data_IF_830612148241
#
_entry.id   IF_830612148241
#
_cell.length_a   1.000
_cell.length_b   1.000
_cell.length_c   1.000
_cell.angle_alpha   90.00
_cell.angle_beta   90.00
_cell.angle_gamma   90.00
#
_symmetry.space_group_name_H-M   'P 1'
#
loop_
_entity.id
_entity.type
_entity.pdbx_description
1 polymer ?
#
# COMPACT_ATOMS: atom_id res chain seq x y z
N UNK A 1 22.45 8.20 24.86
CA UNK A 1 22.24 8.25 23.96
C UNK A 1 22.23 8.13 24.04
N UNK A 2 22.15 8.49 23.89
CA UNK A 2 21.90 8.24 22.77
C UNK A 2 21.91 7.86 22.42
N UNK A 3 21.64 7.74 22.50
CA UNK A 3 20.75 7.36 21.98
C UNK A 3 20.67 7.44 21.50
N UNK A 4 20.70 7.09 21.93
CA UNK A 4 20.62 6.89 21.08
C UNK A 4 19.60 6.84 20.67
N UNK A 5 19.65 6.84 21.04
CA UNK A 5 19.78 6.84 19.96
C UNK A 5 19.08 6.53 19.64
N UNK A 6 19.23 7.36 19.99
CA UNK A 6 19.21 6.58 18.99
C UNK A 6 18.83 6.93 18.46
N UNK A 7 18.17 6.86 18.84
CA UNK A 7 18.37 6.67 17.73
C UNK A 7 17.81 6.30 17.38
N UNK A 8 17.70 6.22 17.78
CA UNK A 8 17.18 6.06 17.02
C UNK A 8 17.23 6.34 16.76
N UNK A 9 16.63 6.26 16.90
CA UNK A 9 16.42 6.48 15.69
C UNK A 9 16.06 6.56 15.08
N UNK A 10 15.75 6.69 15.44
CA UNK A 10 15.96 6.55 14.68
C UNK A 10 15.52 6.89 14.12
N UNK A 11 15.29 7.40 14.54
CA UNK A 11 14.84 7.75 13.39
C UNK A 11 14.24 7.55 13.13
N UNK A 12 13.54 8.00 13.41
CA UNK A 12 13.23 8.55 12.81
C UNK A 12 12.45 8.73 12.04
N UNK A 13 12.51 9.09 11.60
CA UNK A 13 11.76 8.81 10.88
C UNK A 13 12.01 9.08 9.71
N UNK A 14 11.88 8.87 8.86
CA UNK A 14 11.76 9.02 7.69
C UNK A 14 10.67 8.96 6.75
N UNK A 15 9.62 9.40 7.88
CA UNK A 15 8.53 8.54 7.07
C UNK A 15 7.62 9.07 5.79
N UNK A 16 8.15 10.37 5.28
CA UNK A 16 8.01 11.33 4.50
C UNK A 16 8.66 10.63 3.02
N UNK A 17 9.65 9.60 3.81
CA UNK A 17 10.39 9.07 2.51
C UNK A 17 9.60 7.32 2.12
N UNK A 18 9.27 6.86 3.10
CA UNK A 18 8.42 5.62 3.08
C UNK A 18 7.15 5.97 3.30
N UNK A 19 6.64 6.12 1.70
CA UNK A 19 5.22 5.81 1.08
C UNK A 19 4.38 4.79 1.94
N UNK A 20 2.97 5.26 3.00
CA UNK A 20 2.55 4.66 3.39
C UNK A 20 1.79 4.07 2.18
N UNK A 21 1.33 2.25 2.84
CA UNK A 21 0.89 1.00 2.00
C UNK A 21 -0.41 1.86 1.55
N UNK A 22 -1.37 2.68 2.78
CA UNK A 22 -2.50 3.01 2.12
C UNK A 22 -2.21 4.25 0.98
N UNK A 23 -1.51 4.82 0.89
CA UNK A 23 -1.24 5.78 -0.32
C UNK A 23 -1.27 5.42 -1.36
N UNK A 24 0.16 4.30 -1.57
CA UNK A 24 0.23 3.46 -2.20
C UNK A 24 -0.85 3.06 -2.82
N UNK A 25 -1.86 2.15 -2.05
CA UNK A 25 -3.25 1.44 -2.71
C UNK A 25 -3.98 2.35 -3.62
N UNK A 26 -4.19 3.74 -2.76
CA UNK A 26 -4.67 4.72 -3.55
C UNK A 26 -4.20 5.33 -4.90
N UNK A 27 -3.09 5.14 -5.24
CA UNK A 27 -2.49 5.63 -6.17
C UNK A 27 -2.61 4.46 -7.47
N UNK A 28 -2.41 3.49 -7.06
CA UNK A 28 -2.59 2.11 -7.43
C UNK A 28 -3.97 2.06 -8.07
N UNK A 29 -5.20 1.97 -7.10
CA UNK A 29 -6.14 2.13 -7.76
C UNK A 29 -6.44 2.74 -9.09
N UNK A 30 -6.25 4.39 -8.52
CA UNK A 30 -6.06 5.23 -9.65
C UNK A 30 -5.78 4.60 -10.90
N UNK A 31 -4.50 4.20 -11.22
CA UNK A 31 -3.92 3.81 -12.56
C UNK A 31 -4.46 3.34 -12.91
N UNK A 32 -5.02 1.65 -12.54
CA UNK A 32 -5.57 0.74 -12.86
C UNK A 32 -6.57 1.16 -13.38
N UNK A 33 -7.60 2.13 -12.80
CA UNK A 33 -8.93 2.24 -13.11
C UNK A 33 -8.78 3.62 -14.75
N UNK A 34 -8.13 4.22 -14.30
CA UNK A 34 -7.65 5.21 -15.48
C UNK A 34 -7.11 4.60 -17.04
N UNK A 35 -6.59 3.17 -17.04
CA UNK A 35 -6.13 2.35 -17.58
C UNK A 35 -7.45 1.38 -18.03
N UNK A 36 -8.09 1.60 -17.68
CA UNK A 36 -9.69 0.73 -17.69
C UNK A 36 -9.31 -0.79 -17.27
N UNK A 37 -8.42 -0.97 -16.39
CA UNK A 37 -8.97 -2.37 -15.48
C UNK A 37 -9.54 -2.52 -14.25
N UNK A 38 -10.31 -3.68 -14.27
CA UNK A 38 -10.82 -3.64 -13.28
C UNK A 38 -9.78 -3.86 -11.96
N UNK A 39 -9.78 -2.69 -10.81
CA UNK A 39 -9.30 -2.44 -9.63
C UNK A 39 -8.96 -3.86 -8.71
N UNK A 40 -9.86 -4.24 -8.94
CA UNK A 40 -10.07 -5.24 -7.68
C UNK A 40 -9.71 -6.82 -7.94
N UNK A 41 -9.90 -7.19 -9.65
CA UNK A 41 -9.64 -8.08 -10.07
C UNK A 41 -7.71 -8.10 -9.79
N UNK A 42 -7.42 -7.27 -10.55
CA UNK A 42 -6.00 -6.88 -10.32
C UNK A 42 -5.23 -6.89 -8.99
N UNK A 43 -5.55 -6.04 -8.38
CA UNK A 43 -5.28 -6.35 -7.11
C UNK A 43 -4.96 -7.36 -6.23
N UNK A 44 -6.49 -8.37 -6.39
CA UNK A 44 -6.75 -9.83 -5.74
C UNK A 44 -4.99 -10.64 -6.37
N UNK A 45 -5.32 -10.46 -7.76
CA UNK A 45 -4.05 -11.22 -8.76
C UNK A 45 -3.01 -11.09 -8.37
N UNK A 46 -2.35 -9.72 -8.00
CA UNK A 46 -1.14 -9.61 -7.46
C UNK A 46 -1.23 -10.13 -5.83
N UNK A 47 -1.69 -9.73 -4.91
CA UNK A 47 -1.28 -10.44 -3.68
C UNK A 47 -1.42 -11.99 -3.78
N UNK A 48 -2.22 -12.49 -4.33
CA UNK A 48 -2.30 -13.78 -4.29
C UNK A 48 -1.28 -14.39 -4.90
N UNK A 49 -0.69 -13.68 -5.93
CA UNK A 49 0.52 -14.63 -6.42
C UNK A 49 1.87 -13.67 -6.22
N UNK A 50 1.76 -12.50 -6.53
CA UNK A 50 2.70 -11.25 -6.32
C UNK A 50 3.31 -11.61 -7.70
N UNK A 51 2.84 -11.33 -8.49
CA UNK A 51 3.48 -11.09 -9.75
C UNK A 51 3.05 -9.52 -10.08
N UNK A 52 3.91 -8.80 -10.17
CA UNK A 52 3.92 -7.49 -10.49
C UNK A 52 3.34 -6.93 -11.99
N UNK A 53 3.06 -7.88 -13.01
CA UNK A 53 2.73 -7.87 -13.99
C UNK A 53 1.11 -7.60 -14.06
N UNK A 54 0.49 -8.30 -12.72
CA UNK A 54 -1.15 -7.51 -12.87
C UNK A 54 -1.22 -6.05 -11.95
N UNK A 55 0.03 -5.30 -12.21
CA UNK A 55 -0.21 -4.12 -11.92
C UNK A 55 0.29 -3.24 -13.07
N UNK A 56 -0.18 -2.09 -13.71
CA UNK A 56 0.04 -1.75 -14.56
C UNK A 56 1.23 -0.44 -14.27
N UNK A 57 2.09 -0.45 -15.43
CA UNK A 57 3.10 0.17 -15.35
C UNK A 57 2.47 2.48 -15.31
N UNK A 58 1.35 2.47 -15.65
CA UNK A 58 0.61 3.57 -15.88
C UNK A 58 1.18 4.43 -14.31
N UNK A 59 1.76 5.71 -14.23
CA UNK A 59 1.74 6.24 -13.13
C UNK A 59 2.82 5.70 -12.04
N UNK A 60 3.28 5.14 -12.38
CA UNK A 60 4.78 3.97 -12.04
C UNK A 60 3.89 3.03 -11.00
N UNK A 61 2.90 3.12 -10.85
CA UNK A 61 1.88 1.98 -10.16
C UNK A 61 2.30 0.62 -9.38
N UNK A 62 3.10 -0.34 -10.91
CA UNK A 62 3.49 -1.08 -10.42
C UNK A 62 5.03 -1.06 -9.40
N UNK A 63 5.77 0.32 -9.85
CA UNK A 63 7.20 0.35 -8.91
C UNK A 63 6.47 0.69 -7.52
N UNK A 64 5.14 1.35 -7.45
CA UNK A 64 4.87 1.72 -6.20
C UNK A 64 4.61 0.73 -5.18
N UNK A 65 3.75 -0.22 -5.94
CA UNK A 65 2.95 -1.51 -4.90
C UNK A 65 4.49 -2.22 -4.47
N UNK A 66 5.03 -2.57 -5.47
CA UNK A 66 6.32 -3.37 -4.99
C UNK A 66 7.40 -2.99 -3.70
N UNK A 67 7.06 -1.50 -3.34
CA UNK A 67 7.65 -1.51 -2.26
C UNK A 67 6.90 -1.30 -1.14
N UNK A 68 5.82 -1.95 -0.62
CA UNK A 68 5.21 -2.72 0.43
C UNK A 68 4.78 -3.98 0.05
N UNK A 69 4.59 -4.74 1.26
CA UNK A 69 4.73 -6.12 1.21
C UNK A 69 3.01 -6.42 0.91
N UNK A 70 2.75 -7.25 0.50
CA UNK A 70 1.64 -7.95 0.54
C UNK A 70 0.61 -7.80 0.98
N UNK A 71 0.80 -8.55 2.22
CA UNK A 71 0.55 -8.34 3.58
C UNK A 71 -0.06 -7.15 4.68
N UNK A 72 0.78 -6.51 4.14
CA UNK A 72 0.53 -4.70 4.40
C UNK A 72 -0.55 -4.39 3.38
N UNK A 73 -0.65 -4.39 1.87
CA UNK A 73 -1.72 -4.23 1.42
C UNK A 73 -3.24 -4.68 2.11
N UNK A 74 -3.17 -6.17 2.10
CA UNK A 74 -4.18 -6.65 2.32
C UNK A 74 -4.88 -6.20 3.91
N UNK A 75 -3.89 -5.74 4.93
CA UNK A 75 -4.10 -5.48 5.98
C UNK A 75 -4.95 -3.87 6.16
N UNK A 76 -4.33 -3.25 5.04
CA UNK A 76 -5.07 -2.06 4.51
C UNK A 76 -6.12 -2.05 4.41
N UNK A 77 -6.63 -2.75 3.52
CA UNK A 77 -7.88 -3.18 2.51
C UNK A 77 -9.17 -3.97 3.81
N UNK A 78 -8.10 -4.65 4.72
CA UNK A 78 -9.05 -4.85 5.46
C UNK A 78 -9.87 -3.84 6.78
N UNK A 79 -8.63 -3.70 7.00
CA UNK A 79 -8.85 -2.39 8.14
C UNK A 79 -10.04 -1.63 7.77
N UNK A 80 -9.83 -0.85 6.26
CA UNK A 80 -10.95 -0.26 5.88
C UNK A 80 -12.14 -0.46 5.95
N UNK A 81 -11.96 -1.60 5.42
CA UNK A 81 -13.38 -2.25 4.95
C UNK A 81 -13.86 -2.50 6.59
N UNK A 82 -13.70 -2.95 7.62
CA UNK A 82 -14.15 -3.13 8.47
C UNK A 82 -14.13 -1.58 9.25
N UNK A 83 -13.53 -0.42 9.48
CA UNK A 83 -14.19 1.12 9.63
C UNK A 83 -15.35 1.48 8.95
N UNK A 84 -15.12 0.35 7.65
CA UNK A 84 -16.34 1.71 7.13
C UNK A 84 -17.58 0.67 7.40
N UNK A 85 -17.51 -0.21 7.53
CA UNK A 85 -18.90 -1.40 8.08
C UNK A 85 -19.32 -2.15 9.00
N UNK A 86 -18.49 -1.22 9.84
CA UNK A 86 -18.78 -1.93 11.60
C UNK A 86 -18.29 -0.67 12.46
N UNK A 87 -18.07 0.24 12.19
CA UNK A 87 -18.00 1.87 12.55
C UNK A 87 -16.80 1.57 13.49
N UNK A 88 -16.03 0.89 12.86
CA UNK A 88 -14.42 1.05 13.43
C UNK A 88 -14.02 2.06 14.25
N UNK A 89 -14.98 2.40 15.35
CA UNK A 89 -14.58 3.03 16.00
C UNK A 89 -14.67 2.90 17.51
N UNK A 90 -15.17 2.38 17.24
CA UNK A 90 -15.57 1.94 18.05
C UNK A 90 -14.92 2.00 18.54
#
# INVERSE_FOLDING_TARGET
MKELTNNTRFFQPQKDEIPKAKDIVDQVYKALTEQGYNPVSQLVGYIMSGDPTYITGHCNARSLIMKVERDEILEVLLQNYIENNFGGKK
#
